data_IF_254572776474
#
_entry.id   IF_254572776474
#
_cell.length_a   1.000
_cell.length_b   1.000
_cell.length_c   1.000
_cell.angle_alpha   90.00
_cell.angle_beta   90.00
_cell.angle_gamma   90.00
#
_symmetry.space_group_name_H-M   'P 1'
#
loop_
_entity.id
_entity.type
_entity.pdbx_description
1 polymer ?
#
# COMPACT_ATOMS: atom_id res chain seq x y z
N UNK A 1 -1.90 -30.35 35.82
CA UNK A 1 -1.19 -30.55 34.55
C UNK A 1 -1.64 -29.76 33.90
N UNK A 2 -2.81 -29.20 33.79
CA UNK A 2 -4.17 -27.99 33.26
C UNK A 2 -3.52 -26.91 33.12
N UNK A 3 -2.48 -26.42 34.29
CA UNK A 3 -2.12 -24.97 34.92
C UNK A 3 -0.60 -24.30 33.77
N UNK A 4 -0.25 -25.84 33.30
CA UNK A 4 1.01 -25.05 32.86
C UNK A 4 0.59 -24.69 30.79
N UNK A 5 0.32 -25.64 30.54
CA UNK A 5 -0.36 -25.24 28.97
C UNK A 5 -0.88 -23.56 28.64
N UNK A 6 -1.97 -23.41 29.49
CA UNK A 6 -2.29 -21.87 29.17
C UNK A 6 -1.24 -20.66 29.77
N UNK A 7 0.06 -21.32 30.29
CA UNK A 7 1.09 -19.93 30.28
C UNK A 7 1.85 -19.71 28.91
N UNK A 8 1.74 -20.61 28.61
CA UNK A 8 2.92 -21.05 27.25
C UNK A 8 2.21 -20.37 26.14
N UNK A 9 0.50 -20.77 26.07
CA UNK A 9 0.36 -19.94 25.06
C UNK A 9 -0.22 -18.29 24.90
N UNK A 10 -0.25 -17.74 25.92
CA UNK A 10 -0.14 -16.45 26.38
C UNK A 10 0.83 -15.76 26.32
N UNK A 11 2.07 -16.26 26.43
CA UNK A 11 3.18 -15.59 25.88
C UNK A 11 3.65 -15.55 24.63
N UNK A 12 3.23 -16.59 24.24
CA UNK A 12 3.44 -16.62 22.41
C UNK A 12 2.87 -15.50 21.90
N UNK A 13 1.57 -15.44 21.76
CA UNK A 13 0.64 -14.44 21.44
C UNK A 13 1.13 -12.98 21.85
N UNK A 14 1.46 -12.63 22.81
CA UNK A 14 2.10 -11.05 22.66
C UNK A 14 3.51 -10.91 22.51
N UNK A 15 4.00 -12.03 22.75
CA UNK A 15 5.51 -11.94 21.34
C UNK A 15 5.19 -11.64 19.94
N UNK A 16 4.22 -12.24 19.36
CA UNK A 16 4.45 -11.96 17.87
C UNK A 16 3.39 -11.05 17.65
N UNK A 17 2.45 -10.26 18.40
CA UNK A 17 2.23 -8.63 18.25
C UNK A 17 3.58 -8.23 18.53
N UNK A 18 4.15 -7.96 19.67
CA UNK A 18 5.51 -7.32 19.69
C UNK A 18 6.14 -7.30 18.23
N UNK A 19 7.03 -8.43 18.17
CA UNK A 19 7.32 -7.81 16.69
C UNK A 19 6.57 -7.76 15.74
N UNK A 20 5.48 -8.03 15.61
CA UNK A 20 5.03 -7.09 14.43
C UNK A 20 4.82 -6.04 14.64
N UNK A 21 4.44 -5.14 15.90
CA UNK A 21 4.15 -4.00 15.86
C UNK A 21 5.63 -3.13 16.19
N UNK A 22 7.09 -4.01 16.02
CA UNK A 22 8.08 -3.34 15.88
C UNK A 22 8.63 -3.08 14.61
N UNK A 23 8.23 -4.47 14.05
CA UNK A 23 8.40 -4.44 12.00
C UNK A 23 7.69 -2.88 11.50
N UNK A 24 6.49 -2.79 11.97
CA UNK A 24 5.53 -1.77 11.30
C UNK A 24 6.18 -0.44 11.83
N UNK A 25 6.77 -0.38 12.84
CA UNK A 25 7.15 0.93 13.19
C UNK A 25 8.31 0.99 12.53
N UNK A 26 9.77 -0.03 12.38
CA UNK A 26 10.85 -0.05 11.83
C UNK A 26 10.46 0.45 10.27
N UNK A 27 9.18 0.31 9.49
CA UNK A 27 8.78 0.43 8.31
C UNK A 27 8.35 1.73 8.20
N UNK A 28 7.86 2.17 9.22
CA UNK A 28 7.14 3.45 9.01
C UNK A 28 8.21 4.23 9.07
N UNK A 29 8.93 4.27 10.19
CA UNK A 29 10.31 4.92 10.42
C UNK A 29 11.50 5.36 9.22
N UNK A 30 11.47 4.22 8.23
CA UNK A 30 12.12 3.89 7.35
C UNK A 30 11.16 4.75 6.20
N UNK A 31 10.28 4.28 5.83
CA UNK A 31 9.33 5.62 5.18
C UNK A 31 9.44 6.60 5.17
N UNK A 32 9.38 7.56 6.40
CA UNK A 32 9.11 8.82 6.74
C UNK A 32 10.70 9.32 6.27
N UNK A 33 11.47 8.61 6.60
CA UNK A 33 13.13 9.17 6.18
C UNK A 33 13.29 9.22 4.74
N UNK A 34 12.71 8.28 4.07
CA UNK A 34 13.08 8.05 2.68
C UNK A 34 11.49 9.26 1.89
N UNK A 35 11.48 9.86 2.35
CA UNK A 35 10.31 10.79 2.04
C UNK A 35 10.77 11.59 1.26
N UNK A 36 11.48 12.73 1.81
CA UNK A 36 12.23 13.70 1.15
C UNK A 36 13.00 13.36 0.21
N UNK A 37 13.62 11.82 0.09
CA UNK A 37 15.32 11.89 -0.38
C UNK A 37 15.12 11.87 -2.02
N UNK A 38 15.94 12.33 -2.84
CA UNK A 38 16.10 13.29 -3.86
C UNK A 38 16.03 11.87 -5.12
N UNK A 39 16.23 11.36 -4.65
CA UNK A 39 16.27 9.82 -5.49
C UNK A 39 15.17 9.11 -5.57
N UNK A 40 14.16 9.19 -7.52
CA UNK A 40 13.40 8.39 -7.30
C UNK A 40 13.23 7.21 -9.22
N UNK A 41 12.89 6.48 -8.97
CA UNK A 41 12.69 5.72 -10.13
C UNK A 41 11.89 6.45 -11.13
N UNK A 42 12.06 5.54 -12.61
CA UNK A 42 11.44 5.80 -13.45
C UNK A 42 9.90 5.45 -13.37
N UNK A 43 9.86 4.53 -12.31
CA UNK A 43 8.25 4.05 -11.79
C UNK A 43 7.80 4.82 -11.24
N UNK A 44 8.27 5.93 -10.33
CA UNK A 44 7.70 7.35 -9.89
C UNK A 44 6.80 7.97 -10.39
N UNK A 45 7.54 7.84 -11.95
CA UNK A 45 7.21 9.44 -12.66
C UNK A 45 6.21 8.80 -13.38
N UNK A 46 5.89 7.17 -14.21
CA UNK A 46 4.85 6.24 -14.51
C UNK A 46 3.43 6.44 -13.74
N UNK A 47 3.92 6.38 -11.81
CA UNK A 47 2.45 6.49 -11.42
C UNK A 47 2.21 7.82 -11.44
N UNK A 48 2.79 8.93 -11.25
CA UNK A 48 2.75 10.32 -11.12
C UNK A 48 2.05 10.54 -12.65
N UNK A 49 2.42 10.05 -13.49
CA UNK A 49 1.28 10.23 -14.74
C UNK A 49 -0.06 9.65 -14.73
N UNK A 50 -0.06 8.32 -14.15
CA UNK A 50 -1.72 7.82 -14.64
C UNK A 50 -2.12 8.77 -13.15
N UNK A 51 -1.73 8.92 -12.38
CA UNK A 51 -2.67 9.88 -10.99
C UNK A 51 -2.99 11.12 -11.86
N UNK A 52 -2.24 11.68 -12.70
CA UNK A 52 -2.55 12.89 -13.51
C UNK A 52 -3.48 12.50 -14.55
N UNK A 53 -3.46 11.68 -15.30
CA UNK A 53 -4.58 11.06 -16.11
C UNK A 53 -6.03 10.45 -15.41
N UNK A 54 -5.60 10.05 -14.04
CA UNK A 54 -6.79 9.80 -13.32
C UNK A 54 -7.52 11.46 -12.53
N UNK A 55 -6.77 12.56 -12.37
CA UNK A 55 -7.04 13.81 -12.28
C UNK A 55 -7.81 14.13 -13.14
N UNK A 56 -7.00 14.15 -14.50
CA UNK A 56 -7.60 15.15 -15.32
C UNK A 56 -8.95 14.71 -16.24
N UNK A 57 -8.80 13.54 -16.25
CA UNK A 57 -10.38 12.88 -16.97
C UNK A 57 -11.33 12.03 -16.10
N UNK A 58 -11.89 12.54 -15.97
CA UNK A 58 -13.29 12.68 -14.95
C UNK A 58 -13.96 10.68 -15.57
N UNK A 59 -13.85 10.54 -16.69
CA UNK A 59 -14.63 9.29 -17.36
C UNK A 59 -13.58 8.24 -17.46
N UNK A 60 -13.93 7.24 -17.50
CA UNK A 60 -12.87 6.14 -17.39
C UNK A 60 -12.74 5.73 -18.99
N UNK A 61 -13.63 6.01 -19.78
CA UNK A 61 -13.57 5.79 -21.20
C UNK A 61 -12.19 6.25 -21.56
N UNK A 62 -11.70 7.69 -21.34
CA UNK A 62 -10.60 8.41 -21.67
C UNK A 62 -9.65 7.95 -21.44
N UNK A 63 -9.25 7.34 -20.11
CA UNK A 63 -8.17 7.20 -19.55
C UNK A 63 -6.98 5.98 -20.34
N UNK A 64 -7.57 5.15 -21.24
CA UNK A 64 -6.90 4.70 -22.16
C UNK A 64 -6.63 5.41 -23.37
N UNK A 65 -7.60 6.23 -23.94
CA UNK A 65 -7.57 6.84 -25.53
C UNK A 65 -6.82 8.33 -25.30
N UNK A 66 -6.90 8.82 -24.24
CA UNK A 66 -6.18 10.78 -24.65
C UNK A 66 -4.57 10.71 -23.60
N UNK A 67 -3.90 9.83 -25.23
CA UNK A 67 -2.33 9.81 -25.00
C UNK A 67 -1.78 11.18 -25.28
N UNK A 68 -2.51 12.50 -25.35
CA UNK A 68 -2.22 13.33 -25.91
C UNK A 68 -0.68 14.00 -25.33
N UNK A 69 -0.74 13.98 -24.08
CA UNK A 69 0.94 14.38 -24.14
C UNK A 69 1.73 13.37 -22.69
N UNK A 70 1.30 12.38 -23.04
CA UNK A 70 1.73 10.93 -22.01
C UNK A 70 2.87 10.09 -22.51
N UNK A 71 4.08 10.09 -22.12
CA UNK A 71 4.99 9.35 -22.45
C UNK A 71 4.74 7.76 -21.75
N UNK A 72 4.12 7.57 -20.47
CA UNK A 72 3.71 6.27 -20.54
C UNK A 72 2.35 6.13 -20.30
N UNK A 73 2.07 4.99 -21.39
CA UNK A 73 0.46 4.92 -21.58
C UNK A 73 -0.07 4.11 -20.24
N UNK A 74 -1.37 3.90 -20.00
CA UNK A 74 -1.76 3.26 -19.55
C UNK A 74 -2.14 1.90 -19.37
N UNK A 75 -0.99 0.93 -19.30
CA UNK A 75 -0.77 -0.27 -19.27
C UNK A 75 -1.57 -1.40 -18.14
N UNK A 76 -2.23 -0.56 -16.93
CA UNK A 76 -2.67 -1.60 -15.95
C UNK A 76 -3.80 -2.10 -15.90
N UNK A 77 -4.20 -3.21 -15.37
CA UNK A 77 -5.59 -2.86 -15.81
C UNK A 77 -6.68 -2.48 -14.79
N UNK A 78 -8.00 -2.12 -15.39
CA UNK A 78 -8.86 -0.75 -14.82
C UNK A 78 -9.11 -0.70 -13.55
N UNK A 79 -9.07 -1.61 -12.71
CA UNK A 79 -9.59 -1.87 -11.35
C UNK A 79 -8.00 -1.00 -10.70
N UNK A 80 -6.80 -1.15 -11.03
CA UNK A 80 -5.72 -0.27 -10.44
C UNK A 80 -5.97 1.30 -10.72
N UNK A 81 -6.56 1.47 -11.95
CA UNK A 81 -6.81 3.16 -12.18
C UNK A 81 -7.88 3.41 -11.44
N UNK A 82 -9.21 2.50 -11.28
CA UNK A 82 -10.57 2.77 -10.29
C UNK A 82 -9.44 3.05 -8.90
N UNK A 83 -8.87 2.47 -8.60
CA UNK A 83 -8.00 2.80 -7.21
C UNK A 83 -7.43 3.95 -7.15
N UNK A 84 -6.83 4.66 -8.26
CA UNK A 84 -5.81 5.52 -7.91
C UNK A 84 -6.57 6.83 -8.74
N UNK A 85 -8.00 6.63 -9.53
CA UNK A 85 -9.11 7.90 -9.17
C UNK A 85 -9.62 7.94 -8.11
N UNK A 86 -9.35 7.10 -7.04
CA UNK A 86 -10.20 7.16 -5.54
C UNK A 86 -8.91 7.91 -4.73
N UNK A 87 -7.74 7.28 -4.77
CA UNK A 87 -6.86 7.88 -4.55
C UNK A 87 -7.25 9.45 -4.44
N UNK A 88 -6.34 9.48 -5.95
CA UNK A 88 -6.56 11.22 -6.15
C UNK A 88 -7.41 12.14 -5.93
N UNK A 89 -8.63 11.58 -6.16
CA UNK A 89 -10.70 12.48 -5.55
C UNK A 89 -9.63 12.43 -3.64
N UNK A 90 -9.27 11.97 -2.98
CA UNK A 90 -8.76 12.46 -1.79
C UNK A 90 -7.96 13.27 -1.60
N UNK A 91 -6.86 12.84 -2.28
CA UNK A 91 -5.54 13.47 -2.12
C UNK A 91 -5.09 14.84 -3.08
N UNK A 92 -5.73 14.89 -4.00
CA UNK A 92 -5.45 16.18 -4.88
C UNK A 92 -5.50 17.63 -4.27
N UNK A 93 -6.30 17.47 -3.29
CA UNK A 93 -5.91 18.84 -2.64
C UNK A 93 -4.58 19.12 -1.68
N UNK A 94 -4.18 18.11 -1.65
CA UNK A 94 -2.60 17.95 -1.12
C UNK A 94 -1.69 17.79 -1.82
N UNK A 95 -1.54 17.85 -3.21
CA UNK A 95 -1.01 17.66 -3.80
C UNK A 95 0.11 19.28 -4.47
N UNK A 96 1.06 19.57 -4.61
CA UNK A 96 1.95 20.46 -4.80
C UNK A 96 1.39 20.77 -6.06
N UNK A 97 1.33 22.26 -6.57
CA UNK A 97 1.10 22.52 -8.00
C UNK A 97 2.23 21.78 -8.81
N UNK A 98 0.95 21.93 -9.84
CA UNK A 98 1.63 20.71 -11.11
C UNK A 98 2.45 19.78 -11.10
N UNK A 99 1.77 18.97 -9.62
CA UNK A 99 1.95 17.65 -8.99
C UNK A 99 1.41 16.63 -10.14
N UNK A 100 -0.04 17.16 -10.36
CA UNK A 100 -0.63 15.93 -11.17
C UNK A 100 -1.26 17.15 -12.40
N UNK A 101 -0.70 17.61 -13.07
CA UNK A 101 -0.96 18.20 -14.38
C UNK A 101 -0.04 17.09 -15.47
N UNK A 102 -1.08 17.18 -16.19
CA UNK A 102 -0.86 16.13 -17.54
C UNK A 102 0.95 16.94 -18.47
N UNK A 103 1.81 16.03 -18.55
CA UNK A 103 3.09 16.68 -18.77
C UNK A 103 4.11 15.77 -19.90
N UNK A 104 4.26 16.50 -20.74
CA UNK A 104 5.62 15.39 -21.40
C UNK A 104 6.50 14.45 -20.90
N UNK A 105 7.10 13.48 -21.31
CA UNK A 105 8.47 12.99 -20.30
C UNK A 105 9.42 14.05 -19.61
N UNK A 106 9.96 14.94 -20.82
CA UNK A 106 11.01 15.84 -20.11
C UNK A 106 10.46 17.06 -19.25
N UNK A 107 9.41 17.40 -19.46
CA UNK A 107 8.87 18.44 -18.60
C UNK A 107 8.24 18.10 -17.50
N UNK A 108 7.67 16.62 -17.39
CA UNK A 108 7.71 15.91 -16.17
C UNK A 108 8.81 15.49 -14.87
N UNK A 109 9.96 15.05 -15.86
CA UNK A 109 11.19 14.56 -15.42
C UNK A 109 11.64 16.33 -14.58
N UNK A 110 12.20 17.29 -15.50
CA UNK A 110 12.25 18.41 -15.15
C UNK A 110 11.84 19.29 -13.94
N UNK A 111 10.18 19.13 -13.78
CA UNK A 111 9.47 19.39 -13.05
C UNK A 111 9.03 18.67 -11.71
N UNK A 112 9.32 17.70 -11.40
CA UNK A 112 9.56 16.48 -10.56
C UNK A 112 10.23 17.42 -9.41
N UNK A 113 10.28 18.14 -8.67
CA UNK A 113 10.72 18.63 -7.45
C UNK A 113 10.32 17.91 -6.64
N UNK A 114 11.23 18.14 -5.20
CA UNK A 114 11.31 17.14 -3.43
C UNK A 114 9.43 17.11 -3.34
N UNK A 115 8.99 17.91 -3.73
CA UNK A 115 7.51 18.23 -2.76
C UNK A 115 6.57 16.78 -3.51
N UNK A 116 6.88 17.07 -5.17
CA UNK A 116 5.69 16.25 -5.52
C UNK A 116 6.17 14.57 -5.75
N UNK A 117 7.54 14.78 -5.32
CA UNK A 117 8.15 13.23 -4.61
C UNK A 117 7.59 13.16 -3.38
N UNK A 118 7.63 14.02 -2.56
CA UNK A 118 7.37 13.51 -1.39
C UNK A 118 5.74 13.41 -1.31
N UNK A 119 5.25 14.30 -1.90
CA UNK A 119 3.51 13.96 -1.71
C UNK A 119 3.34 12.72 -2.49
N UNK A 120 3.94 11.90 -3.65
CA UNK A 120 3.95 10.73 -4.10
C UNK A 120 4.10 9.28 -3.22
N UNK A 121 5.09 9.56 -2.68
CA UNK A 121 5.39 8.63 -1.11
C UNK A 121 4.47 8.92 -0.43
N UNK A 122 4.47 9.78 0.00
CA UNK A 122 3.37 10.01 1.12
C UNK A 122 1.65 9.15 0.82
N UNK A 123 1.49 9.56 -0.05
CA UNK A 123 0.18 8.63 -0.42
C UNK A 123 0.53 6.65 -0.69
N UNK A 124 1.48 6.49 -1.34
CA UNK A 124 1.28 5.27 -0.91
C UNK A 124 1.55 4.62 0.67
N UNK A 125 2.64 5.44 1.17
CA UNK A 125 2.67 5.50 2.78
C UNK A 125 1.32 5.05 3.28
N UNK A 126 0.65 6.57 3.01
CA UNK A 126 -0.77 5.91 3.73
C UNK A 126 -1.58 4.69 3.70
N UNK A 127 -1.18 4.74 2.12
CA UNK A 127 -2.16 3.27 1.38
C UNK A 127 -1.78 1.94 2.39
N UNK A 128 -0.37 1.57 2.71
CA UNK A 128 0.29 0.92 3.83
C UNK A 128 0.11 0.56 4.78
N UNK A 129 -0.17 1.99 5.62
CA UNK A 129 -0.91 2.02 7.01
C UNK A 129 -1.93 1.71 6.76
N UNK A 130 -3.11 2.24 6.19
CA UNK A 130 -4.61 2.64 6.17
C UNK A 130 -5.31 1.06 5.77
N UNK A 131 -4.39 0.29 4.61
CA UNK A 131 -4.92 -0.90 4.01
C UNK A 131 -3.88 -2.07 4.26
N UNK A 132 -3.06 -1.50 3.44
CA UNK A 132 -2.22 -2.64 3.57
C UNK A 132 -1.57 -3.47 4.56
N UNK A 133 -1.04 -2.98 5.76
CA UNK A 133 -1.06 -3.78 6.98
C UNK A 133 -1.88 -3.79 7.90
N UNK A 134 -3.23 -3.81 8.10
CA UNK A 134 -4.28 -4.03 8.17
C UNK A 134 -5.17 -5.14 8.07
N UNK A 135 -4.56 -5.52 6.63
CA UNK A 135 -5.15 -6.61 5.79
C UNK A 135 -4.66 -7.55 6.18
N UNK A 136 -3.28 -7.74 6.05
CA UNK A 136 -2.04 -8.39 6.43
C UNK A 136 -2.07 -9.13 7.38
N UNK A 137 -2.47 -7.89 8.66
CA UNK A 137 -2.38 -8.44 9.71
C UNK A 137 -4.14 -9.76 10.43
N UNK A 138 -4.67 -9.16 9.20
CA UNK A 138 -6.23 -9.47 9.68
C UNK A 138 -6.00 -10.82 8.65
N UNK A 139 -5.55 -11.03 8.26
CA UNK A 139 -5.20 -12.41 7.13
C UNK A 139 -4.33 -13.23 8.18
N UNK A 140 -3.61 -12.84 8.68
CA UNK A 140 -2.62 -13.99 9.77
C UNK A 140 -3.45 -14.36 10.58
N UNK A 141 -4.23 -13.55 11.25
CA UNK A 141 -5.19 -13.69 12.53
C UNK A 141 -6.09 -15.02 11.74
N UNK A 142 -6.95 -14.95 10.93
CA UNK A 142 -7.54 -15.73 10.22
C UNK A 142 -7.20 -16.96 10.07
N UNK A 143 -5.98 -17.29 9.29
CA UNK A 143 -4.62 -18.05 9.18
C UNK A 143 -4.66 -18.64 10.33
N UNK A 144 -3.90 -18.35 11.36
CA UNK A 144 -4.01 -18.73 12.52
C UNK A 144 -5.00 -19.58 13.21
N UNK A 145 -6.16 -18.90 13.50
CA UNK A 145 -7.40 -19.51 13.61
C UNK A 145 -8.29 -20.58 12.84
N UNK A 146 -7.70 -20.63 11.95
CA UNK A 146 -7.97 -21.82 11.36
C UNK A 146 -6.88 -22.91 11.18
N UNK A 147 -5.42 -22.61 11.45
CA UNK A 147 -4.99 -23.59 11.77
C UNK A 147 -4.99 -24.31 13.01
N UNK A 148 -5.57 -24.04 14.33
CA UNK A 148 -5.89 -23.68 15.68
C UNK A 148 -7.40 -24.97 15.35
N UNK A 149 -7.97 -24.56 14.82
CA UNK A 149 -9.23 -24.99 14.33
C UNK A 149 -8.63 -26.82 13.86
N UNK A 150 -8.52 -26.60 12.99
CA UNK A 150 -7.61 -27.96 12.19
C UNK A 150 -6.79 -28.78 12.97
N UNK A 151 -5.79 -27.90 13.83
CA UNK A 151 -5.18 -29.38 14.94
C UNK A 151 -6.02 -29.64 16.58
N UNK A 152 -7.18 -28.87 16.86
CA UNK A 152 -7.86 -29.23 17.44
C UNK A 152 -8.63 -30.08 17.11
N UNK A 153 -9.17 -30.64 15.97
CA UNK A 153 -9.87 -31.29 14.89
C UNK A 153 -9.23 -32.90 14.76
N UNK A 154 -8.15 -32.67 14.60
CA UNK A 154 -6.94 -33.87 14.50
C UNK A 154 -6.40 -34.59 16.15
N UNK A 155 -6.54 -33.75 16.79
CA UNK A 155 -5.98 -33.72 18.17
C UNK A 155 -7.30 -34.91 18.82
N UNK A 156 -8.50 -34.36 18.61
CA UNK A 156 -9.66 -34.98 19.32
C UNK A 156 -10.08 -36.60 18.28
N UNK A 157 -10.08 -36.36 16.97
CA UNK A 157 -9.66 -37.66 16.16
C UNK A 157 -9.01 -38.82 16.68
N UNK A 158 -7.74 -38.12 17.01
CA UNK A 158 -6.57 -39.05 17.91
C UNK A 158 -6.96 -39.56 19.30
N UNK A 159 -7.89 -38.92 19.68
CA UNK A 159 -8.14 -39.77 21.21
C UNK A 159 -9.08 -40.69 21.16
N UNK A 160 -9.86 -41.21 19.69
CA UNK A 160 -10.60 -41.35 19.80
C UNK A 160 -10.91 -43.32 19.27
N UNK A 161 -9.14 -43.53 19.20
CA UNK A 161 -8.36 -44.31 18.84
C UNK A 161 -7.55 -44.97 19.74
#
# INVERSE_FOLDING_TARGET
>A
MASAVQSTTTTTTTEDSARSFAACVMYLSLAIGLVRHRYYSTDLLVHRNWMSIAHAYPRPGNWYWEETDSYNTLDYPPLFQYATKALTAVTHKYAPDGCLALKSYESARADTDGDCVAFMRLTVTALDVLVYFPTVLYAFKVLRERGEVRGRLLTSLRSDF
#
